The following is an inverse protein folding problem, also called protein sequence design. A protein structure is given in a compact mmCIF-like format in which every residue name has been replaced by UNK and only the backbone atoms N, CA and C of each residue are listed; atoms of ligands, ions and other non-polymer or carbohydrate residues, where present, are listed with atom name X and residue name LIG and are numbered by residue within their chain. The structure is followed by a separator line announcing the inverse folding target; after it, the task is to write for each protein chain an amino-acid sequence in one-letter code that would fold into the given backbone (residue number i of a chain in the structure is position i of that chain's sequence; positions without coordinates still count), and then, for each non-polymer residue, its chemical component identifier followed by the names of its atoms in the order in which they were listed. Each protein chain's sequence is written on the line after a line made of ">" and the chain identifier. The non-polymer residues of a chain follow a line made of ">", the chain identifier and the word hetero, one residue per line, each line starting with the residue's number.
data_IF_388057300399
#
_entry.id   IF_388057300399
#
_cell.length_a   1.000
_cell.length_b   1.000
_cell.length_c   1.000
_cell.angle_alpha   90.00
_cell.angle_beta   90.00
_cell.angle_gamma   90.00
#
_symmetry.space_group_name_H-M   'P 1'
#
loop_
_entity.id
_entity.type
_entity.pdbx_description
1 polymer ?
#
# COMPACT_ATOMS: atom_id res chain seq x y z
N UNK A 1 -8.64 18.35 6.95
CA UNK A 1 -8.41 17.42 6.23
C UNK A 1 -6.72 17.36 5.37
N UNK A 2 -5.96 18.98 6.07
CA UNK A 2 -5.09 18.75 6.69
C UNK A 2 -3.98 17.35 6.51
N UNK A 3 -4.48 17.38 7.76
CA UNK A 3 -3.40 15.70 7.74
C UNK A 3 -3.72 14.49 7.06
N UNK A 4 -4.42 14.31 6.14
CA UNK A 4 -5.23 13.39 5.62
C UNK A 4 -4.52 13.51 3.58
N UNK A 5 -4.06 15.07 3.63
CA UNK A 5 -3.49 15.46 2.43
C UNK A 5 -1.94 14.24 2.23
N UNK A 6 -1.88 13.54 0.94
CA UNK A 6 -0.74 12.91 0.50
C UNK A 6 -0.83 11.29 1.05
N UNK A 7 -1.97 11.19 1.81
CA UNK A 7 -2.08 9.53 2.15
C UNK A 7 -3.93 9.12 1.39
N UNK A 8 -3.20 8.03 1.65
CA UNK A 8 -4.48 6.96 1.14
C UNK A 8 -4.72 5.95 1.46
N UNK A 9 -6.36 5.18 1.68
CA UNK A 9 -6.31 4.20 2.24
C UNK A 9 -6.96 2.84 1.34
N UNK A 10 -6.42 1.79 1.18
CA UNK A 10 -6.74 0.97 0.31
C UNK A 10 -7.68 -0.25 1.07
N UNK A 11 -8.22 -0.55 0.90
CA UNK A 11 -9.19 -1.63 1.63
C UNK A 11 -9.60 -2.93 0.63
N UNK A 12 -8.86 -3.76 0.91
CA UNK A 12 -8.98 -5.10 0.07
C UNK A 12 -10.19 -5.90 0.81
N UNK A 13 -11.33 -5.91 0.24
CA UNK A 13 -12.93 -5.98 0.90
C UNK A 13 -12.79 -7.25 0.78
N UNK A 14 -12.34 -8.27 -0.66
CA UNK A 14 -12.67 -9.55 -0.83
C UNK A 14 -11.25 -10.26 -1.44
N UNK A 15 -10.75 -11.13 -1.03
CA UNK A 15 -9.84 -11.65 -1.63
C UNK A 15 -9.80 -13.39 -1.73
N UNK A 16 -9.62 -14.08 -2.85
CA UNK A 16 -9.54 -15.87 -2.79
C UNK A 16 -8.83 -15.95 -2.47
N UNK A 17 -8.93 -17.33 -1.19
CA UNK A 17 -7.79 -17.94 -0.86
C UNK A 17 -6.45 -17.23 0.20
N UNK A 18 -6.65 -15.98 0.15
CA UNK A 18 -6.01 -15.22 1.44
C UNK A 18 -6.39 -13.77 1.79
N UNK A 19 -5.77 -13.52 2.84
CA UNK A 19 -6.72 -12.79 4.06
C UNK A 19 -7.33 -11.33 3.02
N UNK A 20 -8.19 -10.36 3.74
CA UNK A 20 -8.91 -8.89 3.42
C UNK A 20 -7.88 -8.74 4.17
N UNK A 21 -7.82 -7.32 4.26
CA UNK A 21 -7.04 -6.13 4.65
C UNK A 21 -7.23 -4.74 4.43
N UNK A 22 -6.49 -3.65 5.19
CA UNK A 22 -6.46 -2.43 4.97
C UNK A 22 -4.70 -2.17 4.67
N UNK A 23 -4.52 -1.37 3.59
CA UNK A 23 -3.12 -0.94 3.11
C UNK A 23 -3.22 0.46 3.20
N UNK A 24 -2.04 1.32 3.94
CA UNK A 24 -1.65 2.54 3.83
C UNK A 24 -0.79 2.64 2.54
N UNK A 25 -1.17 4.05 1.33
CA UNK A 25 -0.60 4.32 0.27
C UNK A 25 -0.40 5.84 0.59
N UNK A 26 0.91 6.39 -0.08
CA UNK A 26 0.81 7.97 -0.48
C UNK A 26 0.13 8.08 -2.06
N UNK A 27 -0.78 8.86 -1.86
CA UNK A 27 -0.87 9.47 -2.80
C UNK A 27 -0.66 10.81 -3.68
N UNK A 28 -0.27 10.67 -4.86
CA UNK A 28 0.62 12.33 -5.46
C UNK A 28 -0.67 12.76 -6.29
N UNK A 29 -1.04 13.67 -5.95
CA UNK A 29 -2.44 14.31 -6.61
C UNK A 29 -2.37 15.06 -8.25
N UNK A 30 -1.12 15.33 -8.36
CA UNK A 30 -0.80 16.13 -9.15
C UNK A 30 -0.12 14.93 -10.42
N UNK A 31 -0.10 13.92 -10.24
CA UNK A 31 -0.17 12.79 -11.14
C UNK A 31 -1.31 11.67 -11.16
N UNK A 32 -2.28 11.83 -10.25
CA UNK A 32 -3.34 11.28 -9.36
C UNK A 32 -2.77 10.09 -9.66
N UNK A 33 -1.92 9.10 -8.72
CA UNK A 33 -0.78 8.41 -8.69
C UNK A 33 -0.68 7.50 -7.39
N UNK A 34 -0.98 6.25 -6.76
CA UNK A 34 -0.68 5.75 -5.86
C UNK A 34 0.84 5.16 -5.73
N UNK A 35 1.56 5.38 -4.83
CA UNK A 35 2.61 4.75 -4.00
C UNK A 35 3.07 4.32 -3.11
N UNK A 36 3.95 3.43 -3.19
CA UNK A 36 4.34 2.82 -1.34
C UNK A 36 4.99 3.72 -0.71
N UNK A 37 4.08 3.65 0.35
CA UNK A 37 4.01 4.80 1.79
C UNK A 37 5.65 3.92 2.21
N UNK A 38 6.30 5.31 2.26
CA UNK A 38 7.97 5.01 2.51
C UNK A 38 7.75 5.10 4.09
N UNK A 39 7.82 4.00 4.74
CA UNK A 39 7.85 3.51 5.89
C UNK A 39 9.09 3.04 6.41
N UNK A 40 9.53 3.94 7.10
CA UNK A 40 11.10 3.88 8.15
C UNK A 40 11.19 2.46 9.10
N UNK A 41 10.52 1.30 9.00
CA UNK A 41 10.20 0.73 9.84
C UNK A 41 9.74 -0.51 9.46
N UNK A 42 9.11 -1.00 8.48
CA UNK A 42 8.63 -2.27 8.08
C UNK A 42 8.31 -2.53 6.69
N UNK A 43 9.42 -2.97 6.37
CA UNK A 43 9.42 -4.33 5.08
C UNK A 43 9.09 -5.30 6.07
N UNK A 44 7.66 -5.17 5.78
CA UNK A 44 7.05 -6.92 6.52
C UNK A 44 7.66 -7.98 5.15
N UNK A 45 8.10 -8.77 5.95
CA UNK A 45 9.07 -9.84 5.20
C UNK A 45 7.95 -10.79 4.25
N UNK A 46 8.47 -10.29 3.55
CA UNK A 46 7.41 -11.48 2.48
C UNK A 46 8.06 -10.76 1.13
N UNK A 47 9.43 -10.55 0.49
CA UNK A 47 10.03 -10.55 -0.68
C UNK A 47 10.40 -11.72 -0.85
N UNK A 48 10.10 -13.02 -0.80
CA UNK A 48 10.50 -14.06 -1.57
C UNK A 48 10.11 -14.34 -2.99
N UNK A 49 8.78 -13.79 -2.99
CA UNK A 49 7.85 -13.80 -4.74
C UNK A 49 8.55 -13.19 -5.93
N UNK A 50 9.60 -12.69 -5.44
CA UNK A 50 10.23 -11.70 -7.05
C UNK A 50 11.23 -12.20 -7.37
N UNK A 51 11.68 -13.50 -7.11
CA UNK A 51 13.39 -13.41 -7.78
C UNK A 51 12.79 -15.41 -8.38
N UNK A 52 11.24 -15.91 -9.28
CA UNK A 52 11.38 -16.86 -9.84
C UNK A 52 10.34 -16.06 -11.21
N UNK A 53 11.24 -15.46 -12.00
CA UNK A 53 11.03 -15.35 -13.10
C UNK A 53 12.57 -15.24 -14.20
#
# INVERSE_FOLDING_TARGET
>A
MEKAKGKAVVIIAKQRHGPTGIVSLAFQSDFTRFSDLADNGNVSENRSDYHAL
#
